data_IF_638160267415
#
_entry.id   IF_638160267415
#
_cell.length_a   1.000
_cell.length_b   1.000
_cell.length_c   1.000
_cell.angle_alpha   90.00
_cell.angle_beta   90.00
_cell.angle_gamma   90.00
#
_symmetry.space_group_name_H-M   'P 1'
#
loop_
_entity.id
_entity.type
_entity.pdbx_description
1 polymer ?
#
# COMPACT_ATOMS: atom_id res chain seq x y z
N UNK A 1 -1.29 -6.39 2.72
CA UNK A 1 -2.68 -5.94 1.61
C UNK A 1 -3.38 -4.48 1.84
N UNK A 2 -4.41 -4.17 1.04
CA UNK A 2 -5.15 -3.23 1.50
C UNK A 2 -5.92 -3.63 2.38
N UNK A 3 -6.56 -3.31 3.65
CA UNK A 3 -7.15 -4.50 4.93
C UNK A 3 -8.54 -3.85 3.99
N UNK A 4 -9.18 -3.08 3.63
CA UNK A 4 -10.59 -2.70 3.33
C UNK A 4 -11.28 -4.05 1.97
N UNK A 5 -10.31 -4.38 1.76
CA UNK A 5 -10.14 -5.91 0.69
C UNK A 5 -10.60 -7.10 0.90
N UNK A 6 -10.07 -7.61 2.40
CA UNK A 6 -10.47 -8.33 3.14
C UNK A 6 -11.40 -9.12 3.53
N UNK A 7 -12.13 -8.21 3.86
CA UNK A 7 -13.69 -8.69 4.67
C UNK A 7 -14.66 -9.32 3.32
N UNK A 8 -14.19 -8.36 2.22
CA UNK A 8 -15.46 -9.16 1.40
C UNK A 8 -14.79 -10.34 0.57
N UNK A 9 -13.42 -10.27 0.51
CA UNK A 9 -12.89 -11.59 -0.06
C UNK A 9 -12.97 -12.60 0.91
N UNK A 10 -13.21 -12.64 2.10
CA UNK A 10 -13.59 -13.77 3.30
C UNK A 10 -14.99 -14.00 3.08
N UNK A 11 -16.05 -12.82 2.94
CA UNK A 11 -17.26 -13.23 3.05
C UNK A 11 -17.51 -13.99 1.70
N UNK A 12 -16.90 -14.24 0.28
CA UNK A 12 -16.98 -14.67 -0.57
C UNK A 12 -16.41 -16.12 -0.50
N UNK A 13 -15.69 -16.75 0.17
CA UNK A 13 -15.12 -17.47 0.32
C UNK A 13 -13.57 -17.80 -0.54
N UNK A 14 -13.20 -16.59 -0.57
CA UNK A 14 -11.94 -16.29 -1.65
C UNK A 14 -10.69 -16.76 -0.77
N UNK A 15 -10.26 -17.81 -1.03
CA UNK A 15 -8.58 -18.05 -0.64
C UNK A 15 -7.34 -16.82 -0.83
N UNK A 16 -6.94 -16.55 -0.21
CA UNK A 16 -5.36 -15.86 -0.27
C UNK A 16 -4.32 -16.41 -0.14
N UNK A 17 -3.52 -16.09 -0.82
CA UNK A 17 -2.01 -16.44 -0.42
C UNK A 17 -0.97 -15.61 -0.50
N UNK A 18 -0.29 -15.32 0.90
CA UNK A 18 0.73 -13.99 1.10
C UNK A 18 1.46 -14.67 0.52
N UNK A 19 1.95 -13.18 -0.63
CA UNK A 19 3.53 -13.27 -0.95
C UNK A 19 4.52 -12.51 -0.20
N UNK A 20 5.69 -12.83 0.46
CA UNK A 20 6.25 -12.06 0.80
C UNK A 20 6.90 -10.53 -0.07
N UNK A 21 7.05 -9.44 0.42
CA UNK A 21 7.76 -8.88 -0.07
C UNK A 21 8.61 -7.71 0.54
N UNK A 22 9.26 -7.38 -0.12
CA UNK A 22 10.88 -6.40 0.04
C UNK A 22 10.66 -5.08 0.29
N UNK A 23 11.54 -3.96 -0.11
CA UNK A 23 11.66 -2.42 0.06
C UNK A 23 11.18 -2.31 -1.43
N UNK A 24 10.54 -3.29 -2.52
CA UNK A 24 10.19 -2.69 -3.89
C UNK A 24 8.84 -3.16 -3.57
N UNK A 25 8.02 -4.18 -2.61
CA UNK A 25 7.10 -4.35 -2.32
C UNK A 25 6.72 -5.95 -2.75
N UNK A 26 5.92 -6.11 -3.88
CA UNK A 26 6.00 -7.58 -4.21
C UNK A 26 6.98 -7.95 -4.67
N UNK A 27 7.54 -9.28 -4.04
CA UNK A 27 9.27 -9.11 -4.07
C UNK A 27 8.31 -11.12 -5.68
N UNK A 28 9.70 -10.45 -6.80
CA UNK A 28 9.41 -11.42 -7.80
C UNK A 28 9.58 -12.81 -7.91
N UNK A 29 10.94 -13.16 -6.99
CA UNK A 29 11.66 -14.53 -6.97
C UNK A 29 10.64 -15.06 -5.60
N UNK A 30 10.08 -14.32 -4.86
CA UNK A 30 8.81 -14.86 -3.71
C UNK A 30 7.48 -15.37 -4.83
N UNK A 31 7.42 -14.84 -5.29
CA UNK A 31 6.23 -14.95 -5.98
C UNK A 31 6.31 -16.25 -7.66
N UNK A 32 7.55 -16.04 -7.57
CA UNK A 32 7.92 -17.34 -8.55
C UNK A 32 7.77 -18.49 -8.17
N UNK A 33 8.69 -18.31 -6.92
CA UNK A 33 8.61 -19.59 -6.13
C UNK A 33 7.29 -20.30 -5.73
N UNK A 34 6.58 -19.58 -5.75
CA UNK A 34 5.06 -20.13 -4.98
C UNK A 34 4.16 -20.26 -6.35
N UNK A 35 4.47 -19.55 -7.54
CA UNK A 35 3.45 -20.03 -8.51
C UNK A 35 3.95 -21.17 -9.15
N UNK A 36 5.41 -21.44 -9.30
CA UNK A 36 6.56 -22.67 -9.52
C UNK A 36 6.34 -23.70 -9.26
N UNK A 37 6.25 -23.92 -7.96
CA UNK A 37 5.97 -24.80 -7.02
C UNK A 37 4.76 -24.66 -6.33
N UNK A 38 3.54 -24.55 -7.20
CA UNK A 38 1.82 -24.65 -6.48
C UNK A 38 1.67 -25.83 -6.01
N UNK A 39 1.87 -26.64 -6.72
CA UNK A 39 1.28 -28.05 -6.20
C UNK A 39 2.07 -28.83 -4.66
N UNK A 40 3.27 -28.50 -4.55
CA UNK A 40 4.20 -28.72 -3.82
C UNK A 40 4.64 -27.81 -2.60
N UNK A 41 3.77 -26.69 -2.94
CA UNK A 41 4.92 -26.10 -1.89
C UNK A 41 3.77 -25.65 -0.67
N UNK A 42 4.28 -25.49 0.64
CA UNK A 42 2.98 -25.50 1.90
C UNK A 42 1.89 -24.99 1.93
N UNK A 43 1.94 -23.89 1.79
CA UNK A 43 1.11 -23.12 1.93
C UNK A 43 -0.52 -23.27 0.67
N UNK A 44 0.11 -23.88 -0.84
CA UNK A 44 -0.82 -24.16 -1.93
C UNK A 44 -0.99 -25.23 -2.23
N UNK A 45 -0.47 -26.44 -1.60
CA UNK A 45 -0.64 -27.85 -2.28
C UNK A 45 -2.05 -28.24 -2.44
N UNK A 46 -2.54 -27.82 -1.36
CA UNK A 46 -4.27 -28.47 -1.24
C UNK A 46 -5.25 -27.20 -1.90
N UNK A 47 -4.89 -26.13 -2.97
CA UNK A 47 -5.12 -24.81 -3.13
C UNK A 47 -5.44 -25.46 -4.87
N UNK A 48 -6.48 -24.62 -5.57
CA UNK A 48 -6.53 -24.40 -7.08
C UNK A 48 -5.66 -23.25 -7.27
N UNK A 49 -5.02 -23.33 -8.62
CA UNK A 49 -4.43 -22.84 -9.12
C UNK A 49 -4.50 -21.43 -9.03
N UNK A 50 -4.06 -20.10 -8.92
CA UNK A 50 -4.85 -18.67 -8.34
C UNK A 50 -5.33 -17.94 -9.61
N UNK A 51 -6.26 -17.36 -9.54
CA UNK A 51 -6.69 -16.39 -10.62
C UNK A 51 -6.55 -15.23 -11.45
N UNK A 52 -5.40 -14.44 -10.10
CA UNK A 52 -5.12 -13.34 -9.77
C UNK A 52 -4.14 -13.13 -8.82
N UNK A 53 -3.29 -12.10 -8.97
CA UNK A 53 -2.54 -11.34 -8.17
C UNK A 53 -3.00 -9.88 -8.10
N UNK A 54 -3.12 -9.45 -6.42
CA UNK A 54 -3.57 -8.30 -6.57
C UNK A 54 -2.31 -7.55 -5.84
N UNK A 55 -2.30 -6.37 -6.08
CA UNK A 55 -0.73 -5.56 -5.80
C UNK A 55 -1.06 -3.91 -5.85
N UNK A 56 -0.66 -3.21 -5.19
CA UNK A 56 -0.46 -1.83 -5.00
C UNK A 56 0.85 -1.17 -4.94
N UNK A 57 1.44 -1.12 -6.52
CA UNK A 57 2.72 -1.12 -6.88
C UNK A 57 3.26 -0.23 -6.82
N UNK A 58 2.99 1.02 -6.26
CA UNK A 58 3.18 2.36 -6.22
C UNK A 58 2.71 3.40 -4.47
N UNK A 59 3.43 3.73 -3.55
CA UNK A 59 3.13 4.15 -2.13
C UNK A 59 2.57 2.95 -1.67
N UNK A 60 2.84 1.60 -1.66
CA UNK A 60 2.10 0.80 -1.41
C UNK A 60 1.11 0.65 -0.04
N UNK A 61 0.18 0.07 0.14
CA UNK A 61 -0.58 -0.05 1.12
C UNK A 61 -0.61 -1.49 2.16
N UNK A 62 0.02 -1.69 3.43
CA UNK A 62 0.79 -0.34 3.93
C UNK A 62 2.09 -0.18 4.10
N UNK A 63 2.79 -1.02 3.00
CA UNK A 63 4.75 -0.51 3.20
C UNK A 63 4.78 0.68 2.60
N UNK A 64 4.37 1.39 2.07
CA UNK A 64 4.79 2.73 1.50
C UNK A 64 5.79 2.17 0.17
N UNK A 65 6.13 1.06 0.36
CA UNK A 65 6.74 0.63 -0.80
C UNK A 65 6.92 1.02 -2.35
N UNK A 66 7.41 1.01 -3.07
CA UNK A 66 7.32 1.54 -4.91
C UNK A 66 8.13 0.30 -5.58
N UNK A 67 7.55 -0.80 -6.35
CA UNK A 67 8.12 -1.14 -7.63
C UNK A 67 8.56 -0.46 -8.50
N UNK A 68 10.37 -0.90 -8.70
CA UNK A 68 10.93 -0.01 -9.95
C UNK A 68 9.89 -0.65 -11.44
N UNK A 69 9.95 -0.34 -12.37
CA UNK A 69 10.12 -0.71 -13.48
C UNK A 69 10.36 -1.97 -14.29
N UNK A 70 11.65 -2.56 -13.69
CA UNK A 70 12.29 -3.68 -13.89
C UNK A 70 11.36 -4.82 -13.15
N UNK A 71 11.37 -4.23 -11.81
CA UNK A 71 10.75 -5.26 -10.95
C UNK A 71 9.20 -5.75 -11.52
N UNK A 72 8.38 -4.80 -11.89
CA UNK A 72 7.18 -4.77 -12.85
C UNK A 72 7.36 -5.77 -13.63
N UNK A 73 7.85 -5.36 -14.75
CA UNK A 73 8.81 -6.15 -15.50
C UNK A 73 8.78 -7.82 -15.48
N UNK A 74 9.13 -8.15 -15.01
CA UNK A 74 9.38 -9.74 -13.62
C UNK A 74 8.25 -10.22 -13.35
N UNK A 75 7.43 -9.42 -12.69
CA UNK A 75 5.85 -9.90 -12.28
C UNK A 75 4.97 -10.39 -13.47
N UNK A 76 5.42 -8.90 -14.40
CA UNK A 76 4.30 -9.18 -15.67
C UNK A 76 4.58 -10.26 -16.82
N UNK A 77 6.10 -10.64 -16.21
CA UNK A 77 6.52 -12.20 -16.98
C UNK A 77 6.07 -13.22 -16.46
N UNK A 78 5.92 -13.23 -15.57
CA UNK A 78 5.16 -14.32 -14.40
C UNK A 78 3.84 -14.39 -14.64
N UNK A 79 3.17 -13.39 -14.61
CA UNK A 79 1.79 -13.60 -15.09
C UNK A 79 1.45 -13.56 -16.03
N UNK A 80 2.24 -13.83 -17.00
CA UNK A 80 1.86 -14.14 -18.69
C UNK A 80 1.99 -15.60 -18.81
N UNK A 81 3.32 -16.00 -17.73
CA UNK A 81 3.49 -17.37 -17.78
C UNK A 81 2.51 -18.43 -17.29
N UNK A 82 2.14 -17.90 -16.29
CA UNK A 82 1.34 -18.68 -15.37
C UNK A 82 0.00 -18.10 -15.93
N UNK A 83 -0.29 -17.61 -16.91
CA UNK A 83 -1.83 -17.41 -16.96
C UNK A 83 -2.89 -16.81 -15.76
N UNK A 84 -2.40 -15.83 -15.18
CA UNK A 84 -2.94 -15.01 -13.96
C UNK A 84 -2.85 -13.52 -14.00
N UNK A 85 -4.03 -13.01 -13.77
CA UNK A 85 -4.38 -11.28 -13.98
C UNK A 85 -3.74 -10.92 -12.71
N UNK A 86 -3.23 -9.67 -13.23
CA UNK A 86 -2.76 -8.84 -12.34
C UNK A 86 -3.77 -7.69 -11.95
N UNK A 87 -4.32 -7.38 -11.25
CA UNK A 87 -5.38 -6.90 -10.32
C UNK A 87 -4.54 -5.60 -9.60
N UNK A 88 -3.97 -4.34 -10.70
CA UNK A 88 -2.84 -3.08 -9.81
C UNK A 88 -3.93 -2.21 -9.34
N UNK A 89 -3.88 -1.92 -8.37
CA UNK A 89 -4.75 -0.88 -7.41
C UNK A 89 -3.66 0.09 -7.15
N UNK A 90 -3.80 1.32 -7.75
CA UNK A 90 -3.00 2.39 -8.33
C UNK A 90 -3.64 3.62 -7.05
N UNK A 91 -4.30 3.83 -6.18
CA UNK A 91 -4.58 5.15 -5.99
C UNK A 91 -3.38 5.91 -5.59
N UNK A 92 -2.32 5.76 -5.59
CA UNK A 92 -0.97 6.70 -4.95
C UNK A 92 0.07 6.96 -6.35
N UNK A 93 -0.62 6.46 -7.87
CA UNK A 93 0.11 6.74 -8.73
C UNK A 93 0.45 8.04 -8.63
N UNK A 94 0.26 8.96 -9.08
CA UNK A 94 0.44 10.38 -9.28
C UNK A 94 0.96 11.35 -7.93
N UNK A 95 1.34 10.32 -6.43
CA UNK A 95 1.92 11.30 -5.46
C UNK A 95 3.03 10.06 -5.28
N UNK A 96 4.17 10.09 -6.26
CA UNK A 96 5.26 9.75 -6.57
C UNK A 96 6.23 10.86 -5.98
N UNK A 97 7.31 11.11 -5.58
CA UNK A 97 8.64 12.01 -5.00
C UNK A 97 9.47 12.37 -6.26
N UNK A 98 9.78 10.97 -6.41
CA UNK A 98 10.88 11.42 -7.51
C UNK A 98 10.90 12.01 -9.00
N UNK A 99 11.78 12.89 -8.90
CA UNK A 99 11.54 14.14 -9.77
C UNK A 99 11.03 15.24 -9.68
N UNK A 100 10.42 15.48 -8.48
CA UNK A 100 9.53 16.84 -8.41
C UNK A 100 10.08 17.90 -8.40
N UNK A 101 10.04 18.66 -9.34
CA UNK A 101 10.85 19.60 -9.40
C UNK A 101 10.91 20.37 -11.08
N UNK A 102 11.10 19.34 -11.66
CA UNK A 102 10.92 19.31 -13.57
C UNK A 102 9.23 19.72 -13.90
N UNK A 103 9.40 19.77 -15.09
CA UNK A 103 8.23 20.36 -15.98
C UNK A 103 7.11 19.18 -15.41
N UNK A 104 6.10 19.46 -14.64
CA UNK A 104 5.29 18.24 -14.35
C UNK A 104 4.36 17.56 -15.34
N UNK A 105 4.75 17.95 -16.49
CA UNK A 105 3.95 17.57 -18.07
C UNK A 105 5.06 16.57 -18.52
N UNK A 106 5.67 16.26 -18.60
CA UNK A 106 7.24 15.85 -19.02
C UNK A 106 8.23 15.40 -18.17
N UNK A 107 7.46 15.22 -17.00
CA UNK A 107 8.78 14.57 -15.95
C UNK A 107 8.28 13.10 -15.84
N UNK A 108 9.12 12.08 -16.15
CA UNK A 108 9.20 10.82 -15.62
C UNK A 108 8.76 10.32 -14.65
N UNK A 109 7.47 9.01 -14.95
CA UNK A 109 6.97 8.56 -14.06
C UNK A 109 6.86 7.00 -14.10
N UNK A 110 7.68 6.24 -12.80
CA UNK A 110 8.04 4.88 -13.40
C UNK A 110 6.11 4.03 -13.74
N UNK A 111 6.43 3.51 -15.05
CA UNK A 111 5.09 2.78 -15.80
C UNK A 111 4.51 2.14 -14.75
N UNK A 112 3.38 1.85 -15.06
CA UNK A 112 1.89 0.84 -14.29
C UNK A 112 2.30 -0.32 -15.09
N UNK A 113 1.97 -1.23 -14.17
CA UNK A 113 1.34 -2.76 -14.98
C UNK A 113 0.62 -2.57 -16.48
N UNK A 114 -0.33 -2.02 -16.36
CA UNK A 114 -0.80 -1.37 -17.67
C UNK A 114 -0.14 -0.82 -18.56
N UNK A 115 0.58 0.35 -18.54
CA UNK A 115 1.64 0.58 -19.15
C UNK A 115 2.43 0.15 -19.76
N UNK A 116 3.47 -0.67 -19.00
CA UNK A 116 4.54 -1.88 -19.09
C UNK A 116 3.74 -3.02 -19.93
N UNK A 117 2.41 -3.55 -20.03
CA UNK A 117 1.39 -4.48 -20.70
C UNK A 117 1.41 -3.74 -22.18
N UNK A 118 1.01 -2.75 -22.33
CA UNK A 118 0.77 -2.17 -23.68
C UNK A 118 2.50 -1.57 -24.33
N UNK A 119 3.34 -1.58 -23.88
CA UNK A 119 4.78 -1.50 -24.66
C UNK A 119 5.47 -2.34 -24.72
N UNK A 120 4.62 -3.70 -24.24
CA UNK A 120 5.41 -5.37 -24.92
C UNK A 120 3.92 -5.75 -25.26
N UNK A 121 3.25 -4.91 -25.97
CA UNK A 121 2.10 -5.40 -26.70
C UNK A 121 2.02 -6.36 -27.90
N UNK A 122 2.75 -5.84 -28.66
CA UNK A 122 3.14 -6.52 -30.11
C UNK A 122 3.97 -7.78 -29.90
N UNK A 123 4.54 -8.52 -28.46
CA UNK A 123 5.41 -9.29 -28.87
C UNK A 123 4.57 -10.16 -28.15
N UNK A 124 3.32 -9.92 -26.97
CA UNK A 124 2.83 -10.91 -26.31
C UNK A 124 1.60 -10.54 -25.71
N UNK A 125 0.70 -9.38 -26.58
CA UNK A 125 -0.15 -9.08 -26.52
C UNK A 125 -1.08 -8.79 -25.41
N UNK A 126 -2.27 -8.33 -25.01
CA UNK A 126 -2.96 -7.69 -24.26
C UNK A 126 -3.72 -8.83 -22.82
N UNK A 127 -4.06 -8.75 -21.94
CA UNK A 127 -5.48 -9.51 -21.28
C UNK A 127 -4.86 -10.10 -20.06
N UNK A 128 -3.32 -9.32 -19.09
CA UNK A 128 -3.16 -10.08 -18.24
C UNK A 128 -3.24 -8.35 -16.62
N UNK A 129 -3.11 -7.15 -17.31
CA UNK A 129 -3.43 -6.16 -16.30
C UNK A 129 -5.06 -5.70 -16.21
N UNK A 130 -5.68 -5.59 -14.74
CA UNK A 130 -6.35 -4.89 -14.60
C UNK A 130 -6.07 -3.50 -13.43
N UNK A 131 -6.77 -2.61 -14.17
CA UNK A 131 -6.20 -1.28 -13.29
C UNK A 131 -7.19 -0.40 -12.64
N UNK A 132 -7.10 -0.72 -11.83
CA UNK A 132 -7.91 0.82 -10.41
C UNK A 132 -7.52 1.57 -10.22
N UNK A 133 -8.10 2.72 -10.34
CA UNK A 133 -7.71 4.40 -10.24
C UNK A 133 -8.85 5.04 -9.11
N UNK A 134 -8.64 5.91 -8.56
CA UNK A 134 -9.25 6.51 -8.05
C UNK A 134 -8.90 7.94 -7.99
N UNK A 135 -9.83 8.90 -8.08
CA UNK A 135 -9.60 10.62 -7.63
C UNK A 135 -9.72 10.76 -5.70
N UNK A 136 -10.00 9.74 -4.67
CA UNK A 136 -9.65 9.69 -3.43
C UNK A 136 -8.56 10.14 -3.16
N UNK A 137 -7.13 10.46 -3.51
CA UNK A 137 -6.26 11.03 -3.26
C UNK A 137 -5.59 11.87 -4.03
N UNK A 138 -5.72 12.24 -4.93
CA UNK A 138 -5.64 13.26 -5.73
C UNK A 138 -6.86 14.08 -6.17
N UNK A 139 -7.89 14.33 -5.64
CA UNK A 139 -8.48 15.36 -5.64
C UNK A 139 -9.71 15.09 -4.10
N UNK A 140 -10.52 13.96 -3.88
CA UNK A 140 -11.25 13.93 -2.58
C UNK A 140 -11.79 12.43 -2.22
N UNK A 141 -11.40 12.01 -1.26
CA UNK A 141 -12.57 10.97 -1.08
C UNK A 141 -13.49 10.84 -0.49
N UNK A 142 -14.44 12.07 -0.64
CA UNK A 142 -16.00 12.27 -0.42
C UNK A 142 -16.38 12.60 -2.08
N UNK A 143 -15.84 11.93 -2.70
CA UNK A 143 -16.17 12.06 -4.21
C UNK A 143 -16.81 10.63 -4.50
N UNK A 144 -16.15 9.24 -4.03
CA UNK A 144 -16.81 8.38 -3.97
C UNK A 144 -16.43 8.40 -5.75
N UNK A 145 -15.49 8.57 -6.05
CA UNK A 145 -15.30 8.57 -7.71
C UNK A 145 -13.79 7.82 -7.84
N UNK A 146 -14.00 6.74 -9.14
CA UNK A 146 -13.16 6.38 -9.81
C UNK A 146 -13.28 5.54 -10.78
N UNK A 147 -12.24 4.87 -11.78
CA UNK A 147 -12.29 4.19 -12.89
C UNK A 147 -11.51 2.68 -12.97
N UNK A 148 -12.00 1.93 -13.96
CA UNK A 148 -11.31 0.56 -13.70
C UNK A 148 -10.64 0.62 -15.74
N UNK A 149 -9.77 0.35 -15.95
CA UNK A 149 -8.99 -0.26 -17.39
C UNK A 149 -8.56 -0.98 -17.35
N UNK A 150 -8.96 -2.25 -18.46
CA UNK A 150 -8.35 -3.79 -18.58
C UNK A 150 -9.55 -4.33 -19.59
N UNK A 151 -9.12 -5.52 -19.71
CA UNK A 151 -10.12 -6.16 -20.85
C UNK A 151 -11.06 -6.34 -21.06
N UNK A 152 -11.72 -5.86 -22.36
CA UNK A 152 -13.01 -5.35 -22.62
C UNK A 152 -14.26 -6.56 -21.93
N UNK A 153 -13.62 -7.96 -22.01
CA UNK A 153 -14.30 -9.00 -21.51
C UNK A 153 -14.73 -8.68 -20.02
N UNK A 154 -13.46 -8.34 -19.12
CA UNK A 154 -13.54 -8.01 -17.84
C UNK A 154 -14.60 -6.88 -17.15
N UNK A 155 -14.29 -5.53 -18.07
CA UNK A 155 -14.72 -4.76 -17.84
C UNK A 155 -15.92 -4.65 -17.79
N UNK A 156 -16.60 -5.39 -19.01
CA UNK A 156 -17.92 -5.54 -19.51
C UNK A 156 -18.37 -6.80 -18.37
N UNK A 157 -18.28 -7.58 -17.83
CA UNK A 157 -18.71 -8.10 -16.24
C UNK A 157 -18.67 -6.98 -15.28
N UNK A 158 -17.74 -6.55 -15.02
CA UNK A 158 -18.05 -5.14 -14.07
C UNK A 158 -18.81 -4.30 -14.31
N UNK A 159 -19.06 -3.38 -15.39
CA UNK A 159 -20.74 -2.67 -15.66
C UNK A 159 -21.56 -3.74 -15.57
N UNK A 160 -21.91 -4.74 -16.06
CA UNK A 160 -22.91 -5.50 -15.46
C UNK A 160 -23.19 -6.16 -14.04
N UNK A 161 -21.91 -5.69 -13.09
CA UNK A 161 -22.56 -6.07 -12.20
C UNK A 161 -22.75 -4.51 -11.16
N UNK A 162 -21.94 -4.03 -11.89
CA UNK A 162 -22.26 -2.60 -11.40
C UNK A 162 -23.94 -2.19 -11.51
N UNK A 163 -24.06 -2.54 -12.60
CA UNK A 163 -25.99 -1.76 -13.31
C UNK A 163 -26.38 -2.48 -12.33
N UNK A 164 -26.36 -3.95 -11.58
CA UNK A 164 -27.23 -4.30 -10.38
C UNK A 164 -27.06 -4.03 -9.04
N UNK A 165 -25.97 -3.61 -8.86
CA UNK A 165 -25.43 -3.27 -7.21
C UNK A 165 -25.31 -2.01 -6.99
N UNK A 166 -24.89 -0.98 -7.61
CA UNK A 166 -24.74 0.39 -7.29
C UNK A 166 -24.91 1.22 -8.42
N UNK A 167 -25.62 0.53 -9.44
CA UNK A 167 -25.84 1.47 -10.95
C UNK A 167 -25.01 2.00 -11.56
N UNK A 168 -24.77 3.63 -10.74
CA UNK A 168 -23.11 3.88 -11.50
C UNK A 168 -22.64 4.91 -10.18
N UNK A 169 -21.87 5.36 -10.10
CA UNK A 169 -21.83 6.64 -9.59
C UNK A 169 -22.08 8.02 -9.32
N UNK A 170 -22.08 8.91 -8.63
CA UNK A 170 -22.73 10.02 -8.16
C UNK A 170 -22.91 11.14 -9.33
N UNK A 171 -24.19 10.93 -10.04
CA UNK A 171 -24.16 11.70 -11.23
C UNK A 171 -23.36 13.55 -11.19
N UNK A 172 -24.27 13.89 -10.06
CA UNK A 172 -23.56 15.66 -9.77
C UNK A 172 -22.15 15.52 -9.84
N UNK A 173 -21.33 14.39 -8.89
CA UNK A 173 -20.00 14.00 -8.83
C UNK A 173 -19.22 13.98 -10.14
N UNK A 174 -19.56 13.00 -11.03
CA UNK A 174 -19.65 13.18 -12.42
C UNK A 174 -19.30 14.23 -13.38
N UNK A 175 -20.38 14.94 -13.02
CA UNK A 175 -20.17 16.04 -13.90
C UNK A 175 -19.42 17.21 -14.17
N UNK A 176 -19.41 17.51 -11.95
CA UNK A 176 -18.12 18.41 -11.34
C UNK A 176 -16.67 17.88 -11.97
N UNK A 177 -16.55 16.92 -11.96
CA UNK A 177 -15.18 15.87 -11.96
C UNK A 177 -14.50 16.18 -13.22
N UNK A 178 -15.95 15.90 -14.76
CA UNK A 178 -15.77 16.02 -16.03
C UNK A 178 -15.46 17.57 -16.20
N UNK A 179 -16.17 18.13 -15.90
CA UNK A 179 -15.91 19.56 -15.85
C UNK A 179 -14.95 20.40 -15.56
N UNK A 180 -14.12 20.05 -14.27
CA UNK A 180 -12.72 20.27 -14.18
C UNK A 180 -12.16 19.74 -14.59
N UNK A 181 -11.58 18.38 -15.05
CA UNK A 181 -10.79 17.60 -15.84
C UNK A 181 -10.71 18.09 -17.39
N UNK A 182 -11.81 18.62 -18.06
CA UNK A 182 -12.11 19.51 -19.28
C UNK A 182 -11.72 20.60 -19.25
N UNK A 183 -11.54 21.36 -18.43
CA UNK A 183 -10.86 22.94 -17.73
C UNK A 183 -9.44 22.59 -17.46
N UNK A 184 -8.92 21.98 -17.20
CA UNK A 184 -7.77 21.69 -16.78
C UNK A 184 -6.55 20.86 -17.94
N UNK A 185 -7.26 20.14 -19.00
CA UNK A 185 -6.83 19.38 -20.01
C UNK A 185 -6.12 18.26 -18.85
N UNK A 186 -4.98 17.59 -20.04
CA UNK A 186 -4.52 16.74 -19.37
C UNK A 186 -3.19 17.30 -19.11
N UNK A 187 -2.39 18.84 -19.13
CA UNK A 187 -1.35 19.35 -18.40
C UNK A 187 -1.85 19.68 -17.04
N UNK A 188 -3.09 20.53 -17.23
CA UNK A 188 -3.38 20.98 -16.01
C UNK A 188 -3.83 20.28 -14.95
N UNK A 189 -3.95 18.92 -15.29
CA UNK A 189 -4.15 18.11 -14.40
C UNK A 189 -2.78 17.71 -13.82
N UNK A 190 -2.14 17.08 -14.55
CA UNK A 190 -0.20 16.72 -14.07
C UNK A 190 0.05 17.99 -13.18
N UNK A 191 0.12 19.23 -14.08
CA UNK A 191 0.27 20.13 -12.79
C UNK A 191 -0.82 20.29 -11.58
N UNK A 192 -1.77 19.84 -11.60
CA UNK A 192 -2.81 19.62 -10.10
C UNK A 192 -1.57 18.65 -9.17
N UNK A 193 -1.71 17.47 -9.73
CA UNK A 193 -1.27 16.39 -9.02
C UNK A 193 0.23 16.38 -8.97
N UNK A 194 1.08 17.09 -9.62
CA UNK A 194 2.34 17.41 -8.83
C UNK A 194 2.32 18.51 -8.09
N UNK A 195 1.64 18.83 -7.62
CA UNK A 195 1.02 19.90 -6.01
C UNK A 195 0.63 18.94 -5.25
N UNK A 196 -0.10 18.48 -5.29
CA UNK A 196 -0.55 17.40 -4.66
C UNK A 196 1.07 16.93 -3.96
N UNK A 197 1.45 15.45 -4.51
CA UNK A 197 2.96 14.87 -4.71
C UNK A 197 3.97 16.00 -4.06
N UNK A 198 3.64 17.46 -4.32
CA UNK A 198 4.96 18.09 -3.70
C UNK A 198 4.33 18.79 -1.68
N UNK A 199 2.99 18.80 -1.84
CA UNK A 199 2.61 18.71 -0.52
C UNK A 199 3.11 17.84 0.22
N UNK A 200 2.21 16.12 -0.51
CA UNK A 200 2.65 15.26 -0.02
C UNK A 200 4.40 14.90 0.76
N UNK A 201 5.35 15.44 -0.21
CA UNK A 201 6.65 15.35 0.37
C UNK A 201 6.91 16.16 1.33
N UNK A 202 6.75 17.26 1.24
CA UNK A 202 6.69 18.21 2.57
C UNK A 202 6.36 17.60 3.70
N UNK A 203 5.15 17.30 3.61
CA UNK A 203 4.59 16.49 4.87
C UNK A 203 5.34 14.84 5.13
N UNK A 204 5.65 14.25 4.20
CA UNK A 204 6.70 13.32 4.48
C UNK A 204 7.95 13.13 5.12
N UNK A 205 8.59 14.79 5.01
CA UNK A 205 9.94 15.01 5.26
C UNK A 205 10.02 15.42 6.46
N UNK A 206 8.99 16.00 7.25
CA UNK A 206 8.96 16.84 8.23
C UNK A 206 8.56 15.48 9.12
N UNK A 207 7.97 14.07 9.26
CA UNK A 207 7.12 13.27 9.58
C UNK A 207 8.68 12.29 10.09
N UNK A 208 9.11 12.33 8.73
CA UNK A 208 10.74 11.45 8.63
C UNK A 208 11.38 11.98 9.52
N UNK A 209 11.82 12.95 9.48
CA UNK A 209 12.65 13.45 10.81
C UNK A 209 12.54 13.72 11.83
N UNK A 210 10.77 13.65 12.29
CA UNK A 210 10.52 13.13 13.54
C UNK A 210 10.64 11.67 13.89
N UNK A 211 10.24 11.45 13.45
CA UNK A 211 10.13 9.37 13.44
C UNK A 211 12.00 9.45 13.91
N UNK A 212 12.33 9.83 12.63
CA UNK A 212 14.26 9.33 12.86
C UNK A 212 14.88 9.84 14.56
N UNK A 213 14.29 11.36 14.95
CA UNK A 213 14.54 11.75 15.71
C UNK A 213 14.22 10.99 17.54
N UNK A 214 12.49 10.46 17.47
CA UNK A 214 12.07 9.81 18.29
C UNK A 214 12.00 8.99 18.04
N UNK A 215 12.19 7.68 17.71
CA UNK A 215 12.41 6.34 17.20
C UNK A 215 13.29 5.81 16.24
N UNK A 216 13.72 5.95 15.78
CA UNK A 216 14.66 5.78 15.27
C UNK A 216 16.25 6.16 15.72
N UNK A 217 16.57 7.06 16.44
CA UNK A 217 17.98 7.39 16.89
C UNK A 217 18.17 7.52 18.62
N UNK A 218 18.69 7.28 19.34
CA UNK A 218 19.08 6.89 20.49
C UNK A 218 20.12 5.99 21.17
N UNK A 219 20.20 6.44 22.49
CA UNK A 219 20.79 4.37 22.91
C UNK A 219 20.29 3.33 22.78
N UNK A 220 18.73 3.41 22.22
CA UNK A 220 18.03 2.30 21.51
C UNK A 220 16.80 2.79 20.62
N UNK A 221 16.92 2.32 19.55
CA UNK A 221 15.63 2.66 18.58
C UNK A 221 14.66 1.70 18.60
N UNK A 222 13.86 2.00 18.67
CA UNK A 222 12.21 1.52 19.04
C UNK A 222 12.02 1.36 17.52
N UNK A 223 11.59 1.67 16.79
CA UNK A 223 11.36 1.13 15.50
C UNK A 223 12.94 1.35 14.45
N UNK A 224 12.48 0.89 13.20
CA UNK A 224 13.09 0.61 12.27
C UNK A 224 12.33 0.53 10.79
N UNK A 225 12.39 1.37 9.48
CA UNK A 225 11.16 1.62 8.74
C UNK A 225 12.33 2.04 7.39
N UNK A 226 11.60 1.87 6.29
CA UNK A 226 12.23 2.34 5.07
C UNK A 226 11.58 3.76 4.67
N UNK A 227 12.03 4.87 4.51
CA UNK A 227 11.32 6.26 3.53
C UNK A 227 10.75 5.67 2.69
N UNK A 228 9.20 6.52 2.40
CA UNK A 228 8.68 5.90 1.63
C UNK A 228 9.11 6.68 0.55
N UNK A 229 9.04 6.94 -0.89
CA UNK A 229 8.99 7.54 -2.10
C UNK A 229 7.61 7.87 -2.83
N UNK A 230 6.86 7.39 -1.95
CA UNK A 230 5.24 7.86 -2.95
C UNK A 230 4.55 7.48 -1.79
N UNK A 231 3.70 8.37 -2.07
CA UNK A 231 2.49 7.69 -1.07
C UNK A 231 2.25 8.26 -0.36
N UNK A 232 1.48 7.48 0.98
CA UNK A 232 1.32 8.30 2.40
C UNK A 232 1.34 7.92 4.26
N UNK A 233 1.95 6.80 3.60
CA UNK A 233 2.24 5.66 5.02
C UNK A 233 3.97 5.64 5.34
N UNK A 234 3.92 5.46 6.18
CA UNK A 234 5.33 4.36 7.01
C UNK A 234 4.76 3.29 7.53
N UNK A 235 5.94 2.41 6.92
CA UNK A 235 5.27 1.16 7.68
C UNK A 235 6.74 0.70 8.41
N UNK A 236 6.65 0.62 9.73
CA UNK A 236 7.32 0.52 10.94
C UNK A 236 7.35 -0.66 11.30
N UNK A 237 8.63 -1.03 11.72
CA UNK A 237 9.27 -2.42 12.25
C UNK A 237 9.11 -2.10 13.83
N UNK A 238 8.26 -2.65 14.40
CA UNK A 238 8.45 -1.82 15.87
C UNK A 238 9.45 -3.07 17.01
N UNK A 239 10.68 -2.73 18.15
CA UNK A 239 11.07 -3.17 18.42
C UNK A 239 9.94 -3.73 20.01
N UNK A 240 9.59 -4.89 19.81
CA UNK A 240 8.77 -5.14 20.77
C UNK A 240 9.01 -6.53 21.77
N UNK A 241 8.83 -6.47 22.54
CA UNK A 241 8.99 -7.63 23.50
C UNK A 241 8.56 -9.37 22.20
N UNK A 242 9.20 -10.20 22.77
CA UNK A 242 8.81 -11.36 22.18
C UNK A 242 7.77 -11.88 22.93
N UNK A 243 6.61 -12.71 22.38
CA UNK A 243 6.05 -13.26 23.25
C UNK A 243 5.77 -14.93 22.68
N UNK A 244 5.29 -16.14 23.32
CA UNK A 244 5.55 -17.38 22.61
C UNK A 244 5.18 -17.77 21.53
N UNK A 245 3.84 -17.09 20.69
CA UNK A 245 3.41 -17.22 19.74
C UNK A 245 3.75 -15.84 18.57
N UNK A 246 4.64 -14.75 19.21
CA UNK A 246 5.36 -13.62 18.24
C UNK A 246 7.01 -13.42 18.60
N UNK A 247 7.62 -14.23 18.04
CA UNK A 247 9.42 -14.22 18.18
C UNK A 247 9.67 -12.47 18.51
N UNK A 248 9.07 -11.62 17.40
CA UNK A 248 9.43 -10.38 17.32
C UNK A 248 8.24 -9.89 17.51
N UNK A 249 7.42 -10.18 18.76
CA UNK A 249 6.13 -9.50 19.48
C UNK A 249 5.07 -8.89 18.54
N UNK A 250 4.14 -8.63 19.18
CA UNK A 250 2.62 -8.44 18.87
C UNK A 250 2.19 -6.74 18.79
N UNK A 251 2.72 -6.35 17.51
CA UNK A 251 1.87 -4.93 17.31
C UNK A 251 0.49 -4.77 17.73
N UNK A 252 -0.48 -5.24 17.69
CA UNK A 252 -1.81 -5.77 18.05
C UNK A 252 -1.94 -5.22 19.49
N UNK A 253 -1.51 -6.08 20.33
CA UNK A 253 -1.25 -6.07 22.06
C UNK A 253 -0.75 -5.06 21.96
N UNK A 254 0.35 -4.27 22.17
CA UNK A 254 0.67 -3.04 22.16
C UNK A 254 -0.18 -1.77 21.68
N UNK A 255 -0.80 -1.42 20.60
CA UNK A 255 -1.41 -0.93 20.13
C UNK A 255 -2.68 -0.83 20.83
N UNK A 256 -3.35 -1.99 21.30
CA UNK A 256 -4.73 -1.87 21.68
C UNK A 256 -4.67 -2.14 23.41
N UNK A 257 -3.72 -2.42 23.93
CA UNK A 257 -3.50 -1.93 25.21
C UNK A 257 -2.65 -1.13 25.84
N UNK A 258 -2.08 -0.18 24.83
CA UNK A 258 -0.91 0.57 25.80
C UNK A 258 -1.09 2.42 24.64
N UNK A 259 -0.72 2.05 23.06
CA UNK A 259 -0.93 3.38 22.79
C UNK A 259 -2.26 3.88 22.47
N UNK A 260 -3.39 3.00 22.60
CA UNK A 260 -4.72 4.05 23.28
C UNK A 260 -5.33 4.08 24.27
N UNK A 261 -4.29 4.25 25.50
CA UNK A 261 -4.33 4.61 26.54
C UNK A 261 -3.37 5.93 26.77
N UNK A 262 -2.33 5.76 25.68
CA UNK A 262 -1.18 7.28 25.88
C UNK A 262 -2.19 8.28 24.60
N UNK A 263 -3.00 7.67 23.94
CA UNK A 263 -4.07 8.86 22.75
C UNK A 263 -3.61 8.80 21.89
N UNK A 264 -2.80 7.55 21.66
CA UNK A 264 -2.22 7.64 20.11
C UNK A 264 -2.73 6.44 18.64
N UNK A 265 -3.34 6.60 18.35
CA UNK A 265 -3.70 5.84 16.91
C UNK A 265 -3.08 5.57 15.86
N UNK A 266 -2.58 4.15 15.95
CA UNK A 266 -1.61 3.63 14.95
C UNK A 266 -2.71 1.88 14.46
N UNK A 267 -1.99 1.97 12.84
CA UNK A 267 -2.57 0.88 12.34
C UNK A 267 -1.64 -0.50 12.59
N UNK A 268 -2.24 -1.58 13.58
CA UNK A 268 -1.70 -3.03 13.87
C UNK A 268 -1.04 -3.75 12.33
N UNK A 269 -0.06 -4.41 12.62
CA UNK A 269 0.77 -4.76 11.16
C UNK A 269 -0.16 -5.77 10.45
N UNK A 270 -0.60 -6.43 11.91
CA UNK A 270 -1.83 -7.77 11.47
C UNK A 270 -3.08 -7.58 10.55
N UNK A 271 -3.21 -6.47 10.44
CA UNK A 271 -4.65 -5.74 9.94
C UNK A 271 -4.16 -6.31 8.51
N UNK A 272 -3.27 -6.09 8.24
CA UNK A 272 -2.84 -6.28 6.65
C UNK A 272 -2.44 -7.60 5.98
N UNK A 273 -2.48 -8.81 6.84
CA UNK A 273 -1.96 -9.77 6.66
C UNK A 273 -3.67 -10.58 6.27
N UNK A 274 -3.46 -11.42 5.00
CA UNK A 274 -4.52 -12.46 5.29
C UNK A 274 -4.96 -13.58 5.91
N UNK A 275 -5.70 -14.21 7.03
CA UNK A 275 -5.42 -15.37 7.79
C UNK A 275 -4.91 -14.46 9.02
N UNK A 276 -4.37 -13.39 9.57
CA UNK A 276 -4.26 -12.62 10.99
C UNK A 276 -3.08 -13.66 11.46
N UNK A 277 -1.73 -12.57 11.34
CA UNK A 277 -0.62 -13.27 12.21
C UNK A 277 0.31 -11.92 12.94
N UNK A 278 0.47 -12.17 14.22
CA UNK A 278 1.14 -11.40 14.97
C UNK A 278 2.49 -10.82 14.36
N UNK A 279 2.66 -9.94 14.71
CA UNK A 279 3.55 -9.09 13.56
C UNK A 279 4.42 -7.66 14.51
N UNK A 280 5.50 -7.29 14.33
CA UNK A 280 6.34 -6.50 14.75
C UNK A 280 5.66 -4.60 13.73
N UNK A 281 5.28 -5.07 12.90
CA UNK A 281 4.53 -4.38 11.66
C UNK A 281 3.40 -3.08 12.19
N UNK A 282 3.67 -1.77 11.90
CA UNK A 282 2.44 -0.69 12.63
C UNK A 282 2.52 0.15 11.25
N UNK A 283 1.24 0.39 10.89
CA UNK A 283 1.38 1.63 9.57
C UNK A 283 1.14 2.54 10.22
N UNK A 284 1.81 3.98 10.08
CA UNK A 284 1.34 5.08 10.39
C UNK A 284 1.19 6.03 9.35
N UNK A 285 0.29 6.82 8.84
CA UNK A 285 0.01 8.41 8.04
C UNK A 285 0.29 9.35 8.42
N UNK A 286 0.80 9.93 7.46
CA UNK A 286 1.29 11.37 7.39
C UNK A 286 0.42 12.24 6.67
N UNK A 287 -1.08 11.85 6.35
CA UNK A 287 -1.60 12.67 5.13
C UNK A 287 -2.91 13.50 5.89
N UNK A 288 -3.54 13.10 7.14
CA UNK A 288 -4.27 13.94 7.71
C UNK A 288 -3.92 15.10 9.17
N UNK A 289 -2.56 14.60 9.66
CA UNK A 289 -1.81 14.71 10.84
C UNK A 289 -1.56 16.45 11.00
N UNK A 290 -1.97 17.25 11.88
CA UNK A 290 -1.20 18.39 12.31
C UNK A 290 0.31 18.53 12.09
N UNK A 291 1.00 19.53 11.90
CA UNK A 291 2.64 18.90 11.94
C UNK A 291 2.87 19.13 13.56
N UNK A 292 2.04 19.95 14.60
CA UNK A 292 2.34 20.41 15.77
C UNK A 292 2.11 18.81 16.60
N UNK A 293 1.29 18.32 16.04
CA UNK A 293 0.78 16.48 16.36
C UNK A 293 1.30 15.96 16.12
N UNK A 294 2.68 15.54 15.18
CA UNK A 294 3.24 14.65 14.68
C UNK A 294 4.45 14.09 15.97
N UNK A 295 5.64 15.41 16.64
CA UNK A 295 6.73 14.96 17.60
C UNK A 295 5.48 14.00 18.82
N UNK A 296 4.53 14.57 19.23
CA UNK A 296 3.66 14.38 20.39
C UNK A 296 3.14 12.80 20.30
N UNK A 297 2.41 12.54 19.00
CA UNK A 297 1.90 11.13 18.59
C UNK A 297 2.87 10.25 18.97
N UNK A 298 4.65 10.30 18.28
CA UNK A 298 5.30 9.78 18.04
C UNK A 298 6.02 9.19 19.70
N UNK A 299 5.77 10.21 20.69
CA UNK A 299 6.01 10.26 22.10
C UNK A 299 5.59 9.16 22.32
N UNK A 300 4.21 9.92 22.08
CA UNK A 300 3.06 8.52 22.73
C UNK A 300 3.48 6.95 22.29
N UNK A 301 3.89 6.62 21.08
CA UNK A 301 4.10 5.65 20.91
C UNK A 301 5.31 4.97 21.37
N UNK A 302 6.13 5.84 21.23
CA UNK A 302 7.52 5.40 22.02
C UNK A 302 7.23 5.03 23.61
N UNK A 303 6.71 5.64 23.96
CA UNK A 303 6.21 5.39 25.60
C UNK A 303 5.44 4.01 25.65
N UNK A 304 3.94 3.75 24.68
CA UNK A 304 3.66 2.54 24.71
C UNK A 304 4.87 1.17 24.78
N UNK A 305 5.46 1.40 23.72
CA UNK A 305 6.57 0.41 23.42
C UNK A 305 7.81 0.62 24.69
N UNK A 306 8.08 1.23 25.38
CA UNK A 306 8.75 1.44 26.63
C UNK A 306 7.83 0.46 27.54
N UNK A 307 6.43 1.21 27.77
CA UNK A 307 5.51 0.26 28.90
C UNK A 307 5.54 -1.03 28.97
N UNK A 308 5.72 -1.22 27.28
CA UNK A 308 5.34 -3.17 26.93
C UNK A 308 7.01 -3.63 27.53
N UNK A 309 7.86 -3.23 27.15
CA UNK A 309 9.38 -3.81 27.66
C UNK A 309 9.68 -3.20 29.59
N UNK A 310 8.86 -2.76 29.93
CA UNK A 310 8.45 -2.92 31.46
C UNK A 310 7.68 -3.78 31.55
N UNK A 311 6.50 -4.46 31.36
CA UNK A 311 5.95 -5.08 31.60
C UNK A 311 6.19 -6.13 31.30
N UNK A 312 6.94 -6.77 30.45
CA UNK A 312 7.51 -7.89 29.85
C UNK A 312 8.91 -8.34 31.32
N UNK A 313 9.27 -7.10 32.16
CA UNK A 313 10.60 -7.32 33.33
C UNK A 313 11.58 -6.73 32.72
N UNK A 314 11.81 -6.16 31.96
CA UNK A 314 12.92 -5.33 31.49
C UNK A 314 12.68 -3.77 31.80
N UNK A 315 14.05 -3.09 32.21
CA UNK A 315 14.56 -1.89 33.03
C UNK A 315 14.54 -1.15 31.93
N UNK A 316 15.06 -1.61 30.72
CA UNK A 316 15.81 -0.68 29.71
C UNK A 316 15.17 -1.41 28.17
N UNK A 317 15.11 -1.04 26.84
CA UNK A 317 14.90 -2.02 25.82
C UNK A 317 16.08 -2.35 25.45
N UNK A 318 16.14 -3.91 25.13
CA UNK A 318 17.57 -4.11 24.24
C UNK A 318 18.01 -3.63 23.32
N UNK A 319 18.82 -3.93 23.03
CA UNK A 319 19.45 -3.66 21.12
C UNK A 319 18.30 -4.58 20.17
N UNK A 320 18.15 -3.75 18.90
CA UNK A 320 17.40 -4.38 18.12
C UNK A 320 18.65 -5.17 17.45
#
# INVERSE_FOLDING_TARGET
MYPGLLPDLASRGIHTVNIATDEEGLSDSALASVLENWTSHEQTSKMRFPKAIYTVPTGSNPAGTTASADRKRKILALARRHQVLIMEDDPYYYIGFDGLGEDPVTRERIPSYFALEREQADEYGYGYVLRFESFSKIMSAGMRLGYVVGPKPIVTAIVAYTATSSIHASSPIQVIVAHLLRHWGVNGFLQHVDKVASMYRERRDVFASSLEKILGSGPTPVATWTTPVSGMFFWLKLHLPPTPEAPEGDSFQVIAEKALDEGVLVVPGSSFYAGGCKTPYARVSFSVIPENDIAEGLHRLRRAIESAWKDAGYSTIPPM
#
